data_IF_856136277531
#
_entry.id   IF_856136277531
#
_cell.length_a   1.000
_cell.length_b   1.000
_cell.length_c   1.000
_cell.angle_alpha   90.00
_cell.angle_beta   90.00
_cell.angle_gamma   90.00
#
_symmetry.space_group_name_H-M   'P 1'
#
loop_
_entity.id
_entity.type
_entity.pdbx_description
1 polymer ?
#
# COMPACT_ATOMS: atom_id res chain seq x y z
N UNK A 1 17.13 9.71 14.25
CA UNK A 1 16.81 8.84 15.40
C UNK A 1 17.94 6.92 15.22
N UNK A 2 18.00 5.93 16.10
CA UNK A 2 18.91 5.17 15.95
C UNK A 2 17.83 3.82 15.71
N UNK A 3 18.47 3.10 14.68
CA UNK A 3 17.49 2.01 14.38
C UNK A 3 16.39 1.17 15.22
N UNK A 4 17.71 1.11 16.63
CA UNK A 4 17.53 0.16 17.77
C UNK A 4 15.83 0.72 18.07
N UNK A 5 15.88 2.25 18.61
CA UNK A 5 14.61 3.22 18.72
C UNK A 5 13.31 3.06 18.16
N UNK A 6 13.65 3.55 16.45
CA UNK A 6 12.94 3.52 15.55
C UNK A 6 12.34 1.89 15.45
N UNK A 7 12.76 0.72 15.71
CA UNK A 7 11.85 -0.31 15.93
C UNK A 7 10.90 -0.48 16.88
N UNK A 8 11.04 0.01 17.86
CA UNK A 8 10.90 -0.02 19.24
C UNK A 8 9.67 1.00 19.32
N UNK A 9 9.24 1.74 18.62
CA UNK A 9 8.11 2.43 18.65
C UNK A 9 7.39 2.39 17.38
N UNK A 10 7.54 1.43 16.41
CA UNK A 10 6.36 0.54 15.49
C UNK A 10 5.02 0.45 16.03
N UNK A 11 4.05 0.94 15.08
CA UNK A 11 2.68 0.92 15.45
C UNK A 11 1.93 0.23 14.38
N UNK A 12 0.97 -0.01 14.71
CA UNK A 12 -0.05 -1.15 13.58
C UNK A 12 -1.38 -0.30 13.28
N UNK A 13 -1.58 0.18 12.17
CA UNK A 13 -2.58 0.38 11.52
C UNK A 13 -3.35 -0.05 10.61
N UNK A 14 -4.72 0.22 10.84
CA UNK A 14 -5.63 -0.59 10.01
C UNK A 14 -6.43 0.26 9.28
N UNK A 15 -6.61 0.39 7.61
CA UNK A 15 -7.20 1.48 6.67
C UNK A 15 -8.41 0.49 6.35
N UNK A 16 -9.59 1.05 6.27
CA UNK A 16 -10.65 0.60 5.26
C UNK A 16 -10.59 1.21 3.77
N UNK A 17 -10.75 0.50 2.92
CA UNK A 17 -10.30 0.57 1.58
C UNK A 17 -12.02 1.21 0.64
N UNK A 18 -12.83 0.64 1.69
CA UNK A 18 -14.42 0.60 1.10
C UNK A 18 -14.74 2.30 0.80
N UNK A 19 -14.31 2.32 -0.57
CA UNK A 19 -15.08 3.37 -1.36
C UNK A 19 -14.21 4.58 -1.32
N UNK A 20 -13.23 4.47 -0.99
CA UNK A 20 -11.87 5.56 -0.97
C UNK A 20 -11.45 5.05 -2.57
N UNK A 21 -10.83 6.47 -2.78
CA UNK A 21 -9.62 6.59 -3.95
C UNK A 21 -8.62 6.07 -3.54
N UNK A 22 -7.83 4.90 -4.94
CA UNK A 22 -6.81 4.89 -4.65
C UNK A 22 -5.51 5.29 -4.37
N UNK A 23 -5.25 6.43 -5.68
CA UNK A 23 -4.13 7.47 -5.18
C UNK A 23 -4.09 8.00 -3.85
N UNK A 24 -5.42 8.61 -3.88
CA UNK A 24 -5.45 9.60 -2.57
C UNK A 24 -5.64 8.64 -1.63
N UNK A 25 -5.64 7.15 -1.20
CA UNK A 25 -5.84 6.64 0.04
C UNK A 25 -4.00 6.16 -0.01
N UNK A 26 -3.32 5.54 -1.52
CA UNK A 26 -2.40 5.59 -1.42
C UNK A 26 -1.09 6.37 -1.37
N UNK A 27 -1.34 7.77 -1.30
CA UNK A 27 -0.51 8.50 -1.21
C UNK A 27 -0.58 8.47 0.81
N UNK A 28 -1.59 8.58 1.08
CA UNK A 28 -1.91 8.62 2.69
C UNK A 28 -0.86 7.25 3.72
N UNK A 29 -1.53 6.31 3.23
CA UNK A 29 -0.56 4.26 3.34
C UNK A 29 1.30 5.12 2.88
N UNK A 30 1.75 5.53 1.66
CA UNK A 30 3.02 5.90 1.97
C UNK A 30 3.79 6.84 2.85
N UNK A 31 2.86 8.14 3.15
CA UNK A 31 3.73 8.69 4.65
C UNK A 31 3.24 7.45 5.74
N UNK A 32 2.94 7.15 5.87
CA UNK A 32 2.63 6.24 7.16
C UNK A 32 3.83 5.16 6.56
N UNK A 33 4.10 4.53 6.23
CA UNK A 33 5.13 3.30 5.66
C UNK A 33 6.36 4.22 5.92
N UNK A 34 6.75 5.41 5.60
CA UNK A 34 8.00 6.00 5.23
C UNK A 34 8.25 6.89 6.73
N UNK A 35 7.13 7.18 7.54
CA UNK A 35 7.43 7.70 8.89
C UNK A 35 7.25 9.27 8.48
N UNK A 36 7.13 9.78 7.30
CA UNK A 36 7.23 11.45 7.47
C UNK A 36 5.68 11.95 8.38
N UNK A 37 4.65 11.15 9.03
CA UNK A 37 4.09 11.75 9.84
C UNK A 37 4.69 12.14 11.38
N UNK A 38 5.51 11.45 11.22
CA UNK A 38 6.41 11.74 12.69
C UNK A 38 7.26 12.54 12.43
N UNK A 39 7.98 13.22 13.77
CA UNK A 39 8.71 14.65 14.14
C UNK A 39 9.96 13.83 14.17
N UNK A 40 10.35 12.44 14.43
CA UNK A 40 11.57 11.88 14.78
C UNK A 40 12.01 11.63 13.11
N UNK A 41 11.62 11.90 12.09
CA UNK A 41 11.45 11.27 10.41
C UNK A 41 13.05 11.41 10.42
N UNK A 42 13.69 10.17 9.77
CA UNK A 42 14.91 9.80 9.49
C UNK A 42 15.21 9.54 7.86
N UNK A 43 15.38 9.78 7.19
CA UNK A 43 15.91 8.80 5.66
C UNK A 43 15.99 7.95 5.38
N UNK A 44 17.62 7.70 6.20
CA UNK A 44 18.44 6.53 5.77
C UNK A 44 17.76 5.32 6.87
N UNK A 45 16.45 5.45 8.05
CA UNK A 45 15.81 5.04 8.71
C UNK A 45 14.18 4.71 8.84
N UNK A 46 14.30 3.30 8.52
CA UNK A 46 12.73 3.40 8.74
C UNK A 46 12.23 3.48 9.93
N UNK A 47 10.99 4.60 9.88
CA UNK A 47 10.65 5.54 10.93
C UNK A 47 9.10 5.27 11.36
N UNK A 48 8.92 4.62 10.35
CA UNK A 48 7.36 4.04 9.75
C UNK A 48 6.89 3.03 10.31
N UNK A 49 5.19 3.08 10.62
CA UNK A 49 4.61 2.43 10.86
C UNK A 49 4.43 0.83 9.58
N UNK A 50 3.49 -0.15 10.31
CA UNK A 50 2.56 -1.03 9.75
C UNK A 50 1.36 -0.39 9.65
N UNK A 51 0.84 -1.03 7.85
CA UNK A 51 -0.53 -0.30 7.81
C UNK A 51 -1.32 -1.91 6.95
N UNK A 52 -2.39 -2.15 7.42
CA UNK A 52 -3.02 -3.02 7.01
C UNK A 52 -4.21 -2.40 6.39
N UNK A 53 -4.52 -3.06 5.18
CA UNK A 53 -5.81 -2.37 4.54
C UNK A 53 -6.96 -3.82 4.17
N UNK A 54 -7.91 -3.35 4.54
CA UNK A 54 -9.14 -4.14 4.16
C UNK A 54 -10.17 -3.40 3.32
N UNK A 55 -10.69 -4.40 3.20
CA UNK A 55 -11.74 -4.10 1.48
C UNK A 55 -11.04 -3.69 0.56
N UNK A 56 -9.82 -4.55 0.06
CA UNK A 56 -9.58 -3.60 -1.21
C UNK A 56 -9.95 -4.21 -2.29
N UNK A 57 -11.14 -5.00 -2.74
CA UNK A 57 -11.90 -4.70 -3.14
C UNK A 57 -13.11 -4.07 -3.79
N UNK A 58 -13.41 -2.89 -2.73
CA UNK A 58 -14.09 -1.70 -2.64
C UNK A 58 -13.56 -0.14 -3.00
N UNK A 59 -12.23 -0.27 -3.49
CA UNK A 59 -11.40 0.56 -3.72
C UNK A 59 -11.75 1.48 -4.83
N UNK A 60 -12.09 2.21 -5.00
CA UNK A 60 -12.60 3.11 -6.25
C UNK A 60 -11.50 4.01 -7.14
N UNK A 61 -11.21 3.70 -8.35
CA UNK A 61 -10.72 4.82 -9.11
C UNK A 61 -11.47 5.58 -9.85
N UNK A 62 -10.65 7.01 -9.64
CA UNK A 62 -11.18 8.11 -10.57
C UNK A 62 -11.44 8.52 -12.16
N UNK A 63 -12.06 8.89 -12.28
CA UNK A 63 -12.50 9.10 -13.72
C UNK A 63 -12.96 7.73 -14.67
N UNK A 64 -12.09 7.50 -15.51
CA UNK A 64 -12.16 6.44 -16.77
C UNK A 64 -11.36 5.06 -16.52
N UNK A 65 -10.44 5.33 -15.55
CA UNK A 65 -9.44 4.41 -15.09
C UNK A 65 -9.13 3.18 -15.13
N UNK A 66 -10.62 2.82 -14.36
CA UNK A 66 -11.43 1.66 -14.58
C UNK A 66 -10.87 0.39 -16.04
N UNK A 67 -11.29 1.92 -16.84
CA UNK A 67 -11.44 0.85 -18.26
C UNK A 67 -10.39 0.74 -19.20
N UNK A 68 -9.62 2.48 -18.78
CA UNK A 68 -8.71 2.40 -19.29
C UNK A 68 -7.43 2.34 -18.84
N UNK A 69 -6.95 2.42 -17.80
CA UNK A 69 -5.77 2.32 -17.45
C UNK A 69 -5.02 0.30 -17.52
N UNK A 70 -3.98 0.35 -17.90
CA UNK A 70 -3.34 -0.67 -18.76
C UNK A 70 -2.01 -0.98 -17.48
N UNK A 71 -1.75 -2.01 -17.07
CA UNK A 71 -0.71 -2.47 -16.28
C UNK A 71 -0.17 -3.74 -17.13
N UNK A 72 0.90 -3.36 -17.07
CA UNK A 72 2.12 -3.92 -18.14
C UNK A 72 3.05 -4.71 -17.34
N UNK A 73 2.87 -6.16 -18.18
CA UNK A 73 4.13 -6.98 -17.57
C UNK A 73 5.36 -7.91 -18.37
N UNK A 74 6.28 -7.88 -18.15
CA UNK A 74 6.80 -8.34 -19.21
C UNK A 74 7.22 -9.99 -18.62
N UNK A 75 6.97 -11.11 -19.49
CA UNK A 75 7.79 -12.18 -18.84
C UNK A 75 9.18 -12.51 -19.27
N UNK A 76 9.95 -11.54 -19.64
CA UNK A 76 11.58 -11.86 -20.05
C UNK A 76 11.74 -12.86 -21.36
N UNK A 77 10.98 -13.15 -21.92
CA UNK A 77 10.65 -13.82 -23.23
C UNK A 77 10.46 -13.38 -24.25
N UNK A 78 11.13 -13.57 -25.41
CA UNK A 78 10.66 -12.48 -26.35
C UNK A 78 8.76 -12.60 -27.00
N UNK A 79 8.24 -11.18 -27.19
CA UNK A 79 7.00 -11.21 -27.05
C UNK A 79 5.97 -11.77 -25.93
N UNK A 80 7.02 -11.40 -24.70
CA UNK A 80 6.13 -11.97 -23.85
C UNK A 80 5.54 -10.73 -23.09
N UNK A 81 5.18 -9.43 -23.52
CA UNK A 81 4.43 -8.29 -22.88
C UNK A 81 2.69 -8.83 -22.32
N UNK A 82 2.69 -9.10 -21.35
CA UNK A 82 1.34 -9.06 -20.83
C UNK A 82 1.20 -7.69 -20.31
N UNK A 83 -0.60 -7.76 -20.90
CA UNK A 83 -1.49 -6.87 -20.49
C UNK A 83 -2.43 -7.53 -19.43
N UNK A 84 -2.97 -6.00 -18.52
CA UNK A 84 -4.49 -6.00 -17.76
C UNK A 84 -4.71 -4.98 -17.80
N UNK A 85 -6.12 -4.88 -17.68
CA UNK A 85 -7.17 -3.20 -17.52
C UNK A 85 -7.07 -3.44 -15.81
N UNK A 86 -7.29 -2.28 -15.03
CA UNK A 86 -7.45 -2.19 -13.82
C UNK A 86 -8.76 -2.38 -13.09
N UNK A 87 -9.83 -3.04 -14.21
CA UNK A 87 -11.28 -3.66 -14.24
C UNK A 87 -10.65 -4.84 -13.83
N UNK A 88 -10.14 -5.82 -14.74
CA UNK A 88 -9.49 -6.93 -14.51
C UNK A 88 -8.80 -7.26 -13.21
N UNK A 89 -7.96 -6.58 -13.41
CA UNK A 89 -7.31 -6.30 -11.71
C UNK A 89 -7.86 -6.42 -10.61
N UNK A 90 -8.63 -5.49 -10.37
CA UNK A 90 -9.67 -5.46 -9.04
C UNK A 90 -10.44 -6.36 -9.20
N UNK A 91 -10.72 -7.45 -10.19
CA UNK A 91 -11.98 -8.66 -9.81
C UNK A 91 -11.32 -9.57 -9.42
N UNK A 92 -10.07 -9.88 -9.85
CA UNK A 92 -8.84 -11.06 -9.83
C UNK A 92 -7.83 -10.34 -8.96
N UNK A 93 -7.47 -9.79 -9.05
CA UNK A 93 -6.65 -9.74 -7.74
C UNK A 93 -6.42 -8.15 -7.07
N UNK A 94 -7.22 -7.95 -6.13
CA UNK A 94 -7.68 -6.27 -5.18
C UNK A 94 -6.14 -5.90 -4.64
N UNK A 95 -5.63 -6.83 -4.01
CA UNK A 95 -3.89 -6.89 -2.99
C UNK A 95 -2.99 -5.93 -3.79
N UNK A 96 -3.25 -6.30 -5.31
CA UNK A 96 -1.80 -6.07 -6.06
C UNK A 96 -2.15 -4.78 -6.75
N UNK A 97 -3.42 -4.77 -6.89
CA UNK A 97 -3.72 -2.91 -7.48
C UNK A 97 -3.12 -2.13 -6.28
N UNK A 98 -3.69 -2.41 -5.22
CA UNK A 98 -3.42 -1.31 -3.94
C UNK A 98 -1.53 -1.73 -3.63
N UNK A 99 -1.20 -2.57 -3.96
CA UNK A 99 0.13 -2.82 -3.57
C UNK A 99 1.26 -1.66 -4.53
N UNK A 100 1.04 -2.36 -6.12
CA UNK A 100 0.91 -1.52 -7.18
C UNK A 100 1.29 0.31 -7.67
N UNK A 101 -0.08 0.81 -6.52
CA UNK A 101 -0.02 2.10 -6.48
C UNK A 101 0.74 2.92 -5.23
N UNK A 102 0.60 1.25 -4.53
CA UNK A 102 1.95 2.47 -2.82
C UNK A 102 3.00 2.23 -3.59
N UNK A 103 3.50 0.85 -3.94
CA UNK A 103 4.69 1.05 -3.90
C UNK A 103 6.04 2.37 -5.03
N UNK A 104 4.42 2.46 -6.18
CA UNK A 104 4.37 3.78 -7.13
C UNK A 104 5.16 5.22 -5.95
N UNK A 105 4.46 5.07 -5.15
CA UNK A 105 4.70 6.07 -4.81
C UNK A 105 5.77 6.17 -3.68
N UNK A 106 6.35 5.36 -3.20
CA UNK A 106 7.65 5.19 -2.14
C UNK A 106 9.30 5.00 -2.54
N UNK A 107 9.92 5.99 -2.29
CA UNK A 107 10.95 6.16 -3.41
C UNK A 107 11.58 4.76 -3.66
N UNK A 108 12.72 4.69 -4.81
CA UNK A 108 13.41 3.68 -5.27
C UNK A 108 14.63 2.94 -5.02
N UNK A 109 14.59 2.33 -3.89
CA UNK A 109 16.06 2.33 -3.03
C UNK A 109 15.87 1.20 -2.25
N UNK A 110 16.76 0.52 -1.77
CA UNK A 110 16.84 -0.71 -0.65
C UNK A 110 15.77 -0.72 0.62
N UNK A 111 15.67 0.79 1.06
CA UNK A 111 15.21 1.07 2.32
C UNK A 111 13.41 0.62 1.77
N UNK A 112 13.07 0.76 0.62
CA UNK A 112 11.44 0.61 0.19
C UNK A 112 11.22 -0.76 -0.12
N UNK A 113 12.01 -1.42 -0.20
CA UNK A 113 11.80 -2.81 -0.45
C UNK A 113 11.42 -3.73 0.93
N UNK A 114 12.08 -2.97 1.95
CA UNK A 114 12.10 -3.09 2.84
C UNK A 114 10.39 -2.80 3.67
N UNK A 115 10.07 -1.59 3.52
CA UNK A 115 8.57 -0.89 3.71
C UNK A 115 7.25 -1.28 3.03
N UNK A 116 7.84 -2.14 1.78
CA UNK A 116 6.36 -2.22 0.71
C UNK A 116 6.40 -3.53 2.02
N UNK A 117 7.33 -4.15 2.68
CA UNK A 117 6.99 -5.34 3.33
C UNK A 117 6.03 -5.47 4.67
N UNK A 118 5.88 -4.16 5.28
CA UNK A 118 4.70 -3.59 6.15
C UNK A 118 3.82 -3.21 5.85
N UNK A 119 3.36 -3.56 4.32
CA UNK A 119 2.07 -3.45 4.00
C UNK A 119 1.00 -4.84 3.71
N UNK A 120 0.31 -4.67 4.32
CA UNK A 120 -0.58 -6.26 4.06
C UNK A 120 -1.73 -5.50 4.04
N UNK A 121 -2.10 -6.22 2.83
CA UNK A 121 -3.43 -6.12 2.19
C UNK A 121 -4.77 -7.39 2.26
N UNK A 122 -5.88 -6.99 2.28
CA UNK A 122 -6.52 -8.40 2.46
C UNK A 122 -7.61 -7.70 1.44
N UNK A 123 -8.35 -8.26 0.54
CA UNK A 123 -9.61 -8.26 0.18
C UNK A 123 -11.03 -7.81 0.32
N UNK A 124 -10.68 -8.59 1.93
CA UNK A 124 -12.13 -8.57 2.40
C UNK A 124 -11.98 -8.08 3.92
N UNK A 125 -12.92 -7.89 4.76
CA UNK A 125 -12.68 -6.95 6.19
C UNK A 125 -12.07 -8.04 7.13
N UNK A 126 -12.08 -9.03 6.80
CA UNK A 126 -11.05 -10.10 7.68
C UNK A 126 -9.62 -9.41 7.56
N UNK A 127 -9.03 -10.11 8.62
CA UNK A 127 -7.03 -9.85 8.46
C UNK A 127 -6.62 -10.45 9.73
N UNK A 128 -5.77 -11.45 9.93
CA UNK A 128 -4.75 -12.37 11.07
C UNK A 128 -4.48 -11.36 11.91
N UNK A 129 -4.51 -10.47 11.56
CA UNK A 129 -3.55 -9.46 13.04
C UNK A 129 -4.18 -8.84 14.22
N UNK A 130 -5.25 -9.48 14.90
CA UNK A 130 -5.73 -8.68 16.08
C UNK A 130 -4.84 -9.17 17.27
N UNK A 131 -3.76 -9.80 16.87
CA UNK A 131 -2.69 -10.13 18.17
C UNK A 131 -1.47 -8.82 18.46
N UNK A 132 -1.91 -8.19 16.72
CA UNK A 132 -0.92 -6.96 16.90
C UNK A 132 -1.95 -5.39 17.61
N UNK A 133 -3.35 -5.93 17.91
CA UNK A 133 -3.91 -4.47 18.31
C UNK A 133 -3.26 -3.67 17.30
N UNK A 134 -4.22 -3.61 15.99
CA UNK A 134 -3.72 -2.59 14.99
C UNK A 134 -4.89 -1.51 15.65
N UNK A 135 -4.61 0.24 15.31
CA UNK A 135 -5.55 1.11 15.40
C UNK A 135 -6.18 1.72 14.12
N UNK A 136 -7.44 2.14 14.18
CA UNK A 136 -8.35 2.57 13.20
C UNK A 136 -7.50 3.83 12.63
N UNK A 137 -6.78 3.94 11.41
CA UNK A 137 -5.89 4.99 10.67
C UNK A 137 -7.19 6.05 9.79
N UNK A 138 -8.31 6.88 9.94
CA UNK A 138 -8.67 7.54 9.29
C UNK A 138 -8.25 8.41 7.86
N UNK A 139 -8.49 8.33 6.90
CA UNK A 139 -7.81 8.33 5.81
C UNK A 139 -8.95 9.05 4.87
N UNK A 140 -8.92 10.69 4.41
CA UNK A 140 -9.78 10.86 3.42
C UNK A 140 -9.53 10.72 1.66
N UNK A 141 -10.10 10.33 1.35
CA UNK A 141 -10.00 10.10 -0.03
C UNK A 141 -11.25 9.53 -0.49
#
# INVERSE_FOLDING_TARGET
>A
MKTAEALAQRRWYVVDAQGKILGRMATEIAKVLRGKHKPVFTPNVDTGDFVIVVNARGVKLSGKKLDKKVYYRHTEYPGGIRERTAAKMLAEKPEELVRLAVKGMLPKNRLSRKLVTKLKIYPDAQHPHDAQKPQPLAIEA
#
